data_IF_047651323776
#
_entry.id   IF_047651323776
#
_cell.length_a   1.000
_cell.length_b   1.000
_cell.length_c   1.000
_cell.angle_alpha   90.00
_cell.angle_beta   90.00
_cell.angle_gamma   90.00
#
_symmetry.space_group_name_H-M   'P 1'
#
loop_
_entity.id
_entity.type
_entity.pdbx_description
1 polymer ?
#
# COMPACT_ATOMS: atom_id res chain seq x y z
N UNK A 1 -40.96 -44.17 -12.99
CA UNK A 1 -39.75 -44.02 -13.76
C UNK A 1 -39.08 -42.34 -13.78
N UNK A 2 -38.16 -42.32 -13.24
CA UNK A 2 -37.40 -41.02 -13.24
C UNK A 2 -36.68 -40.80 -14.93
N UNK A 3 -37.47 -39.88 -15.56
CA UNK A 3 -36.95 -39.92 -16.87
C UNK A 3 -35.65 -39.60 -16.83
N UNK A 4 -34.57 -39.79 -17.76
CA UNK A 4 -33.53 -39.79 -18.19
C UNK A 4 -33.17 -38.41 -18.28
N UNK A 5 -34.46 -37.52 -18.68
CA UNK A 5 -34.23 -35.93 -19.40
C UNK A 5 -34.39 -35.06 -18.12
N UNK A 6 -35.43 -35.82 -16.54
CA UNK A 6 -35.16 -35.02 -15.22
C UNK A 6 -34.07 -35.06 -14.78
N UNK A 7 -33.03 -36.31 -14.47
CA UNK A 7 -31.88 -36.55 -13.99
C UNK A 7 -30.74 -35.24 -15.08
N UNK A 8 -30.89 -35.12 -16.12
CA UNK A 8 -30.29 -34.28 -16.64
C UNK A 8 -30.28 -32.82 -16.14
N UNK A 9 -31.18 -32.61 -16.09
CA UNK A 9 -31.84 -30.94 -15.63
C UNK A 9 -31.72 -30.80 -14.71
N UNK A 10 -31.78 -32.07 -13.54
CA UNK A 10 -31.79 -31.58 -12.08
C UNK A 10 -30.34 -31.29 -11.86
N UNK A 11 -29.58 -32.42 -12.39
CA UNK A 11 -27.81 -31.96 -12.68
C UNK A 11 -27.64 -31.11 -13.37
N UNK A 12 -28.07 -30.42 -13.99
CA UNK A 12 -27.66 -29.46 -14.70
C UNK A 12 -27.73 -27.97 -13.98
N UNK A 13 -28.97 -28.23 -13.24
CA UNK A 13 -29.83 -27.03 -12.21
C UNK A 13 -28.84 -26.98 -11.04
N UNK A 14 -28.43 -27.75 -10.45
CA UNK A 14 -27.34 -28.36 -9.41
C UNK A 14 -26.01 -27.92 -9.81
N UNK A 15 -25.59 -27.79 -10.75
CA UNK A 15 -24.23 -26.94 -11.34
C UNK A 15 -24.67 -25.72 -11.35
N UNK A 16 -25.50 -25.00 -11.82
CA UNK A 16 -26.08 -23.72 -12.43
C UNK A 16 -25.77 -23.42 -11.03
N UNK A 17 -26.73 -23.75 -9.95
CA UNK A 17 -26.56 -23.22 -8.73
C UNK A 17 -25.45 -23.32 -7.88
N UNK A 18 -24.57 -24.29 -8.06
CA UNK A 18 -23.63 -23.70 -7.95
C UNK A 18 -22.31 -22.97 -7.69
N UNK A 19 -22.60 -23.11 -9.28
CA UNK A 19 -22.10 -21.67 -10.57
C UNK A 19 -22.20 -20.41 -9.80
N UNK A 20 -23.49 -20.03 -9.59
CA UNK A 20 -24.18 -18.73 -9.24
C UNK A 20 -23.25 -18.87 -7.35
N UNK A 21 -23.61 -19.36 -6.82
CA UNK A 21 -23.00 -19.43 -5.42
C UNK A 21 -21.39 -19.29 -5.34
N UNK A 22 -20.87 -19.61 -6.25
CA UNK A 22 -19.35 -19.52 -6.36
C UNK A 22 -18.61 -18.14 -6.71
N UNK A 23 -19.68 -17.39 -8.06
CA UNK A 23 -19.33 -16.33 -8.34
C UNK A 23 -20.42 -15.20 -7.43
N UNK A 24 -20.34 -15.28 -6.33
CA UNK A 24 -21.20 -14.47 -5.98
C UNK A 24 -20.63 -14.22 -4.45
N UNK A 25 -19.78 -15.40 -4.40
CA UNK A 25 -18.61 -15.76 -2.77
C UNK A 25 -17.47 -15.30 -3.76
N UNK A 26 -17.04 -15.38 -4.69
CA UNK A 26 -15.87 -14.50 -5.77
C UNK A 26 -16.41 -13.18 -5.48
N UNK A 27 -17.00 -12.57 -5.88
CA UNK A 27 -17.81 -11.42 -6.37
C UNK A 27 -17.36 -10.31 -4.48
N UNK A 28 -18.20 -11.17 -3.56
CA UNK A 28 -18.11 -10.50 -1.96
C UNK A 28 -16.18 -10.87 -1.59
N UNK A 29 -15.57 -11.71 -2.26
CA UNK A 29 -14.07 -11.52 -1.65
C UNK A 29 -13.25 -10.58 -2.29
N UNK A 30 -13.84 -10.45 -3.86
CA UNK A 30 -13.34 -9.04 -4.57
C UNK A 30 -13.28 -7.93 -4.01
N UNK A 31 -14.64 -7.95 -3.73
CA UNK A 31 -15.32 -6.13 -3.14
C UNK A 31 -13.87 -6.13 -1.31
N UNK A 32 -14.20 -7.84 -1.18
CA UNK A 32 -13.26 -7.24 0.69
C UNK A 32 -11.89 -6.94 0.01
N UNK A 33 -11.32 -7.59 -1.11
CA UNK A 33 -9.93 -7.85 -1.40
C UNK A 33 -9.63 -5.98 -1.84
N UNK A 34 -10.84 -5.31 -2.37
CA UNK A 34 -10.07 -4.23 -3.22
C UNK A 34 -10.59 -3.35 -1.54
N UNK A 35 -11.09 -3.20 -1.07
CA UNK A 35 -11.52 -2.69 0.35
C UNK A 35 -10.06 -2.44 1.26
N UNK A 36 -9.52 -4.09 1.56
CA UNK A 36 -7.96 -3.89 2.17
C UNK A 36 -6.80 -3.67 1.11
N UNK A 37 -6.54 -3.74 0.03
CA UNK A 37 -6.33 -2.70 -0.61
C UNK A 37 -6.19 -1.26 -1.03
N UNK A 38 -6.91 -0.85 -0.54
CA UNK A 38 -7.36 0.63 -0.12
C UNK A 38 -6.70 1.10 0.95
N UNK A 39 -7.74 0.14 2.28
CA UNK A 39 -7.31 0.57 3.48
C UNK A 39 -5.23 0.51 4.14
N UNK A 40 -4.36 -0.40 2.96
CA UNK A 40 -3.49 -0.68 3.09
C UNK A 40 -2.70 0.48 2.58
N UNK A 41 -3.20 1.24 0.98
CA UNK A 41 -2.61 2.08 0.29
C UNK A 41 -2.44 3.31 1.03
N UNK A 42 -3.62 3.80 2.14
CA UNK A 42 -3.56 4.85 2.59
C UNK A 42 -2.77 4.74 4.37
N UNK A 43 -2.72 3.15 4.54
CA UNK A 43 -1.50 3.28 5.83
C UNK A 43 -0.73 3.52 5.28
N UNK A 44 0.12 2.81 4.20
CA UNK A 44 1.38 3.10 3.73
C UNK A 44 1.75 4.79 3.33
N UNK A 45 0.82 5.37 2.95
CA UNK A 45 0.86 7.20 2.69
C UNK A 45 0.99 7.71 4.38
N UNK A 46 0.01 7.07 4.96
CA UNK A 46 0.13 7.74 6.38
C UNK A 46 1.49 7.64 6.96
N UNK A 47 2.25 6.04 6.51
CA UNK A 47 3.30 5.98 7.52
C UNK A 47 4.95 6.39 6.57
N UNK A 48 4.53 6.58 5.09
CA UNK A 48 5.16 7.77 4.69
C UNK A 48 5.65 8.66 5.19
N UNK A 49 4.55 9.69 5.46
CA UNK A 49 4.32 10.81 5.84
C UNK A 49 5.33 10.49 7.52
N UNK A 50 4.65 9.89 8.07
CA UNK A 50 5.50 9.71 9.29
C UNK A 50 7.08 9.73 9.16
N UNK A 51 7.33 8.65 8.17
CA UNK A 51 8.87 8.74 8.18
C UNK A 51 9.43 10.43 8.30
N UNK A 52 8.95 10.94 6.68
CA UNK A 52 9.48 11.70 6.18
C UNK A 52 9.46 13.33 7.28
N UNK A 53 8.33 12.96 7.90
CA UNK A 53 8.53 13.72 9.54
C UNK A 53 9.56 13.68 10.34
N UNK A 54 9.68 12.44 10.76
CA UNK A 54 10.65 11.93 11.47
C UNK A 54 12.11 11.84 10.98
N UNK A 55 12.18 11.39 9.72
CA UNK A 55 13.86 12.19 9.31
C UNK A 55 13.84 13.85 9.27
N UNK A 56 12.86 14.28 9.30
CA UNK A 56 12.71 16.15 8.98
C UNK A 56 13.59 16.38 10.77
N UNK A 57 12.74 16.12 11.57
CA UNK A 57 12.82 16.60 12.60
C UNK A 57 14.15 15.36 13.23
N UNK A 58 14.69 14.92 12.43
CA UNK A 58 16.07 14.15 13.29
C UNK A 58 17.06 14.79 12.48
N UNK A 59 17.32 15.39 10.99
CA UNK A 59 18.02 16.25 10.60
C UNK A 59 18.43 17.63 11.23
N UNK A 60 16.90 18.21 11.51
CA UNK A 60 17.03 19.74 12.42
C UNK A 60 17.78 19.42 13.97
N UNK A 61 17.74 18.33 14.64
CA UNK A 61 18.81 17.98 15.87
C UNK A 61 20.02 17.66 15.37
N UNK A 62 20.26 17.28 14.43
CA UNK A 62 21.89 16.90 13.91
C UNK A 62 21.50 18.84 13.31
N UNK A 63 21.36 19.24 13.07
CA UNK A 63 21.87 20.74 12.76
C UNK A 63 22.02 21.45 14.10
N UNK A 64 21.00 21.15 14.74
CA UNK A 64 21.29 21.86 15.95
C UNK A 64 22.39 21.31 16.99
N UNK A 65 22.59 20.08 17.20
CA UNK A 65 23.13 19.93 17.36
C UNK A 65 25.21 20.01 17.12
N UNK A 66 25.47 19.78 15.59
CA UNK A 66 26.43 20.56 14.97
C UNK A 66 26.36 21.85 15.06
N UNK A 67 25.80 22.57 15.20
CA UNK A 67 25.65 24.28 15.38
C UNK A 67 26.88 24.49 16.14
N UNK A 68 27.76 24.36 17.03
CA UNK A 68 28.58 24.53 17.30
C UNK A 68 30.21 24.41 16.95
N UNK A 69 30.08 23.54 15.34
CA UNK A 69 31.28 22.81 14.75
C UNK A 69 31.59 23.90 14.12
N UNK A 70 32.27 22.92 13.29
CA UNK A 70 33.29 23.81 12.00
C UNK A 70 32.27 24.19 11.03
N UNK A 71 32.24 25.04 10.11
CA UNK A 71 31.57 25.52 8.75
C UNK A 71 31.98 24.27 7.91
N UNK A 72 33.22 23.58 7.54
CA UNK A 72 32.75 22.06 6.67
C UNK A 72 32.10 21.42 7.40
N UNK A 73 31.74 21.18 8.41
CA UNK A 73 30.67 20.10 9.28
C UNK A 73 29.39 20.28 8.86
N UNK A 74 29.20 21.54 9.25
CA UNK A 74 27.42 22.17 8.55
C UNK A 74 27.68 22.11 7.08
N UNK A 75 28.47 22.36 6.06
CA UNK A 75 28.94 22.28 5.28
C UNK A 75 27.98 20.84 4.36
N UNK A 76 29.03 19.73 5.16
CA UNK A 76 28.68 18.36 5.00
C UNK A 76 27.23 17.88 5.33
N UNK A 77 26.95 18.39 6.72
CA UNK A 77 25.56 17.73 6.83
C UNK A 77 23.88 18.27 6.07
N UNK A 78 24.63 19.82 5.31
CA UNK A 78 23.58 19.98 4.46
C UNK A 78 23.45 19.58 3.39
N UNK A 79 24.56 18.96 2.89
CA UNK A 79 24.86 17.93 1.61
C UNK A 79 23.75 16.71 1.92
N UNK A 80 24.14 16.07 3.44
CA UNK A 80 23.57 15.30 3.64
C UNK A 80 21.89 15.47 3.41
N UNK A 81 21.45 16.13 4.28
CA UNK A 81 20.23 16.69 4.17
C UNK A 81 19.66 16.50 2.78
N UNK A 82 20.36 17.33 2.16
CA UNK A 82 19.65 17.77 1.02
C UNK A 82 19.62 16.60 -0.50
N UNK A 83 21.09 15.26 -0.28
CA UNK A 83 20.42 13.95 -1.00
C UNK A 83 19.49 13.13 0.02
N UNK A 84 19.10 12.86 1.24
CA UNK A 84 18.16 12.66 1.99
C UNK A 84 17.00 12.79 0.99
N UNK A 85 16.53 14.12 1.32
CA UNK A 85 15.45 14.84 0.94
C UNK A 85 15.07 14.38 -1.04
N UNK A 86 16.20 14.44 -1.29
CA UNK A 86 16.06 14.17 -2.79
C UNK A 86 15.62 12.65 -2.95
N UNK A 87 16.46 11.21 -2.54
CA UNK A 87 16.01 10.38 -2.16
C UNK A 87 14.28 9.97 -2.12
N UNK A 88 14.25 11.09 -0.95
CA UNK A 88 12.78 10.50 -0.36
C UNK A 88 11.33 11.17 -1.40
N UNK A 89 11.89 12.29 -1.76
CA UNK A 89 11.04 12.91 -3.48
C UNK A 89 10.94 11.84 -4.44
N UNK A 90 11.71 10.99 -4.99
CA UNK A 90 11.87 9.85 -5.86
C UNK A 90 11.17 8.69 -5.30
N UNK A 91 11.33 8.84 -4.28
CA UNK A 91 10.36 7.58 -3.66
C UNK A 91 8.80 7.31 -3.64
N UNK A 92 8.77 8.88 -3.36
CA UNK A 92 7.78 9.16 -3.48
C UNK A 92 6.81 9.70 -4.73
N UNK A 93 7.41 9.90 -5.62
CA UNK A 93 6.76 9.68 -7.29
C UNK A 93 7.03 8.50 -7.82
N UNK A 94 7.95 7.59 -7.34
CA UNK A 94 7.41 5.89 -7.32
C UNK A 94 6.30 5.83 -6.86
N UNK A 95 5.55 5.85 -5.56
CA UNK A 95 4.45 5.88 -5.02
C UNK A 95 3.11 6.30 -5.73
N UNK A 96 3.49 7.33 -6.34
CA UNK A 96 2.46 8.13 -6.86
C UNK A 96 2.46 7.97 -8.61
N UNK A 97 3.07 6.89 -9.31
CA UNK A 97 2.80 6.26 -10.26
C UNK A 97 1.43 5.07 -10.45
#
# INVERSE_FOLDING_TARGET
MTNRYEELINAFENRLRKLISEYTSLLDQNKKMKAELDRKQTDLMTAHQEILELRKNYDHLQIARNMGGSEAERTESKQKISKMVREIDKCLALLDE
#
